data_IF_831883511677
#
_entry.id   IF_831883511677
#
_cell.length_a   1.000
_cell.length_b   1.000
_cell.length_c   1.000
_cell.angle_alpha   90.00
_cell.angle_beta   90.00
_cell.angle_gamma   90.00
#
_symmetry.space_group_name_H-M   'P 1'
#
loop_
_entity.id
_entity.type
_entity.pdbx_description
1 polymer ?
#
# COMPACT_ATOMS: atom_id res chain seq x y z
N UNK A 1 -12.30 -16.37 -4.90
CA UNK A 1 -11.85 -15.27 -6.02
C UNK A 1 -10.85 -14.62 -4.72
N UNK A 2 -9.51 -14.91 -5.06
CA UNK A 2 -8.15 -14.36 -4.64
C UNK A 2 -8.18 -12.77 -4.43
N UNK A 3 -8.50 -12.21 -3.42
CA UNK A 3 -8.35 -10.30 -3.58
C UNK A 3 -6.84 -10.00 -3.37
N UNK A 4 -7.10 -9.21 -3.82
CA UNK A 4 -5.14 -7.87 -3.73
C UNK A 4 -5.17 -7.21 -3.02
N UNK A 5 -4.12 -6.09 -2.32
CA UNK A 5 -4.41 -5.22 -1.43
C UNK A 5 -2.80 -4.64 -1.66
N UNK A 6 -2.74 -3.06 -1.82
CA UNK A 6 -1.76 -2.42 -1.47
C UNK A 6 -1.47 -2.28 -0.37
N UNK A 7 -0.18 -2.28 0.02
CA UNK A 7 0.10 -1.77 1.26
C UNK A 7 1.53 -1.02 0.87
N UNK A 8 1.58 0.50 1.61
CA UNK A 8 2.24 1.79 1.41
C UNK A 8 2.90 1.63 2.50
N UNK A 9 4.53 2.62 2.34
CA UNK A 9 5.25 3.08 3.21
C UNK A 9 5.84 4.01 3.31
N UNK A 10 6.09 5.02 4.19
CA UNK A 10 7.46 6.15 3.54
C UNK A 10 8.84 5.29 4.82
N UNK A 11 9.72 5.17 3.68
CA UNK A 11 11.28 5.31 3.87
C UNK A 11 11.67 5.74 4.91
N UNK A 12 11.37 7.23 4.89
CA UNK A 12 12.00 8.19 6.18
C UNK A 12 11.49 8.64 7.00
N UNK A 13 9.89 8.11 7.36
CA UNK A 13 8.97 7.99 8.28
C UNK A 13 9.18 7.39 9.07
N UNK A 14 9.73 6.13 9.10
CA UNK A 14 9.47 4.83 9.68
C UNK A 14 9.97 5.02 11.10
N UNK A 15 9.28 4.99 12.06
CA UNK A 15 9.08 4.69 13.81
C UNK A 15 8.42 6.08 13.89
N UNK A 16 8.17 7.24 13.74
CA UNK A 16 7.88 8.53 13.57
C UNK A 16 6.46 8.73 14.07
N UNK A 17 6.04 8.55 15.23
CA UNK A 17 4.63 8.32 14.95
C UNK A 17 3.32 9.41 15.02
N UNK A 18 4.41 10.28 14.38
CA UNK A 18 4.14 11.88 13.67
C UNK A 18 4.00 11.51 12.14
N UNK A 19 5.03 10.94 11.67
CA UNK A 19 4.94 10.63 10.44
C UNK A 19 4.31 10.08 9.51
N UNK A 20 4.32 9.59 8.29
CA UNK A 20 3.04 9.48 7.22
C UNK A 20 2.93 7.86 8.01
N UNK A 21 1.28 7.87 8.03
CA UNK A 21 0.95 6.53 8.21
C UNK A 21 1.29 6.16 9.84
N UNK A 22 1.85 6.81 10.80
CA UNK A 22 1.87 6.67 11.88
C UNK A 22 3.38 6.30 12.02
N UNK A 23 4.03 6.37 10.98
CA UNK A 23 5.10 5.45 10.87
C UNK A 23 5.69 4.15 10.42
N UNK A 24 4.54 3.57 10.32
CA UNK A 24 4.21 2.42 10.03
C UNK A 24 4.05 2.06 8.42
N UNK A 25 3.42 1.02 7.53
CA UNK A 25 2.28 1.23 6.77
C UNK A 25 0.63 1.36 6.76
N UNK A 26 0.60 1.15 5.50
CA UNK A 26 -0.92 1.41 5.28
C UNK A 26 -1.30 0.97 4.32
N UNK A 27 -2.75 -0.08 4.73
CA UNK A 27 -3.40 -0.30 3.54
C UNK A 27 -4.08 0.58 2.54
N UNK A 28 -4.32 0.96 1.17
CA UNK A 28 -4.58 1.81 0.40
C UNK A 28 -5.84 1.58 -0.29
N UNK A 29 -6.98 2.17 -0.30
CA UNK A 29 -7.89 1.37 -1.63
C UNK A 29 -9.09 0.65 -1.04
N UNK A 30 -9.80 -0.22 -1.79
CA UNK A 30 -10.40 -1.80 -1.72
C UNK A 30 -9.26 -2.87 -1.98
N UNK A 31 -10.02 -3.86 -1.69
CA UNK A 31 -9.45 -5.15 -2.24
C UNK A 31 -9.96 -5.23 -3.66
N UNK A 32 -8.49 -5.31 -4.38
CA UNK A 32 -8.32 -5.55 -5.87
C UNK A 32 -8.80 -6.99 -6.20
N UNK A 33 -9.48 -6.90 -7.79
CA UNK A 33 -9.85 -8.73 -8.09
C UNK A 33 -8.75 -8.94 -8.20
N UNK A 34 -8.11 -8.28 -9.00
CA UNK A 34 -6.40 -8.72 -10.14
C UNK A 34 -4.87 -7.81 -9.41
N UNK A 35 -3.97 -9.13 -9.31
CA UNK A 35 -2.87 -7.75 -9.01
C UNK A 35 -2.57 -6.89 -9.82
N UNK A 36 -2.82 -7.16 -11.32
CA UNK A 36 -2.49 -5.68 -12.36
C UNK A 36 -3.37 -4.84 -11.63
N UNK A 37 -4.72 -4.56 -11.62
CA UNK A 37 -5.19 -3.20 -10.78
C UNK A 37 -4.92 -3.22 -9.29
N UNK A 38 -4.43 -3.85 -8.20
CA UNK A 38 -3.72 -3.61 -7.86
C UNK A 38 -2.32 -2.06 -7.59
N UNK A 39 -1.71 -3.03 -8.59
CA UNK A 39 -0.06 -2.68 -8.83
C UNK A 39 -0.56 -1.25 -9.90
N UNK A 40 -1.68 -0.84 -10.67
CA UNK A 40 -1.66 0.13 -10.71
C UNK A 40 -2.05 1.34 -9.95
N UNK A 41 -3.08 0.73 -8.70
CA UNK A 41 -3.23 1.86 -8.37
C UNK A 41 -2.38 1.87 -6.89
N UNK A 42 -1.35 1.12 -7.07
CA UNK A 42 -0.14 1.14 -6.06
C UNK A 42 0.90 2.20 -6.49
N UNK A 43 1.04 2.09 -7.79
CA UNK A 43 1.94 2.91 -9.03
C UNK A 43 1.41 4.00 -8.62
N UNK A 44 -0.07 3.94 -8.78
CA UNK A 44 -0.25 5.91 -9.24
C UNK A 44 -0.38 6.60 -7.84
N UNK A 45 -0.69 5.52 -6.91
CA UNK A 45 -1.02 6.32 -5.48
C UNK A 45 0.71 7.15 -5.02
N UNK A 46 1.80 6.25 -5.59
CA UNK A 46 2.95 6.35 -4.74
C UNK A 46 3.54 7.40 -5.72
N UNK A 47 2.93 8.01 -7.27
CA UNK A 47 3.75 8.54 -8.43
C UNK A 47 4.71 9.98 -7.90
N UNK A 48 3.99 10.31 -7.28
CA UNK A 48 4.25 12.28 -6.85
C UNK A 48 4.53 11.93 -5.28
N UNK A 49 4.41 10.78 -4.49
CA UNK A 49 4.67 11.02 -3.24
C UNK A 49 6.07 9.76 -2.79
N UNK A 50 7.48 10.45 -2.18
CA UNK A 50 8.00 9.29 -1.78
C UNK A 50 7.94 8.61 -0.53
N UNK A 51 6.74 7.60 -1.37
CA UNK A 51 6.16 6.17 -0.94
C UNK A 51 6.71 5.21 -1.42
N UNK A 52 6.96 4.21 -0.71
CA UNK A 52 6.83 2.86 -1.44
C UNK A 52 5.41 2.40 -1.41
N UNK A 53 5.58 1.56 -2.09
CA UNK A 53 4.21 0.35 -2.09
C UNK A 53 4.83 -1.61 -2.16
N UNK A 54 4.23 -2.20 -2.15
CA UNK A 54 4.15 -3.44 -2.02
C UNK A 54 2.43 -3.97 -2.88
N UNK A 55 2.22 -4.96 -3.47
CA UNK A 55 0.91 -5.83 -3.84
C UNK A 55 0.96 -7.10 -3.08
N UNK A 56 0.16 -7.23 -2.26
CA UNK A 56 -0.25 -8.38 -1.43
C UNK A 56 -1.73 -9.24 -1.79
N UNK A 57 -1.58 -10.70 -1.93
CA UNK A 57 -2.65 -11.32 -1.63
C UNK A 57 -3.65 -11.12 -0.19
N UNK A 58 -4.78 -10.16 -0.56
CA UNK A 58 -5.66 -10.34 0.82
C UNK A 58 -6.03 -11.52 1.66
N UNK A 59 -5.23 -11.88 2.73
CA UNK A 59 -5.35 -13.43 3.22
C UNK A 59 -7.33 -13.35 3.33
N UNK A 60 -7.93 -14.40 2.94
CA UNK A 60 -9.41 -14.64 3.58
C UNK A 60 -9.22 -15.32 4.77
N UNK A 61 -9.63 -14.68 5.73
CA UNK A 61 -9.88 -14.82 7.02
C UNK A 61 -11.07 -15.21 7.64
#
# INVERSE_FOLDING_TARGET
>A
MDKYRVVVWCESCRGDDEGCFGGSSEVIGAQFETWEEAEKAGAHYCFDLPYRYRVEQADRH
#
